data_IF_181367797719
#
_entry.id   IF_181367797719
#
_cell.length_a   1.000
_cell.length_b   1.000
_cell.length_c   1.000
_cell.angle_alpha   90.00
_cell.angle_beta   90.00
_cell.angle_gamma   90.00
#
_symmetry.space_group_name_H-M   'P 1'
#
loop_
_entity.id
_entity.type
_entity.pdbx_description
1 polymer ?
#
# COMPACT_ATOMS: atom_id res chain seq x y z
N UNK A 1 55.88 2.68 -17.61
CA UNK A 1 54.56 3.04 -17.55
C UNK A 1 53.78 2.77 -18.51
N UNK A 2 52.92 1.71 -18.51
CA UNK A 2 51.99 0.80 -19.40
C UNK A 2 50.56 1.39 -18.62
N UNK A 3 49.59 2.32 -18.89
CA UNK A 3 48.58 2.85 -18.44
C UNK A 3 47.38 1.50 -18.29
N UNK A 4 47.43 0.65 -17.09
CA UNK A 4 46.37 -0.11 -17.08
C UNK A 4 45.17 -0.02 -16.10
N UNK A 5 45.69 2.12 -15.73
CA UNK A 5 43.98 2.38 -14.77
C UNK A 5 42.78 2.66 -15.71
N UNK A 6 42.42 1.92 -16.44
CA UNK A 6 41.08 2.00 -17.20
C UNK A 6 40.20 0.87 -16.81
N UNK A 7 39.58 0.58 -15.34
CA UNK A 7 38.54 0.32 -14.99
C UNK A 7 37.16 0.81 -15.70
N UNK A 8 36.39 -0.57 -16.63
CA UNK A 8 35.00 0.71 -16.92
C UNK A 8 34.64 0.83 -15.86
N UNK A 9 33.52 2.06 -15.37
CA UNK A 9 32.80 2.52 -14.54
C UNK A 9 31.88 0.86 -14.24
N UNK A 10 31.70 0.59 -13.56
CA UNK A 10 30.92 -0.30 -12.89
C UNK A 10 29.97 0.38 -12.91
N UNK A 11 28.70 0.30 -13.29
CA UNK A 11 27.31 0.39 -13.36
C UNK A 11 26.86 0.16 -12.38
N UNK A 12 25.96 0.66 -11.41
CA UNK A 12 25.24 -0.08 -10.31
C UNK A 12 23.93 -0.35 -11.58
N UNK A 13 23.29 -1.12 -10.72
CA UNK A 13 22.15 -2.17 -11.35
C UNK A 13 20.87 -0.74 -11.79
N UNK A 14 20.73 0.27 -10.51
CA UNK A 14 20.14 1.20 -10.98
C UNK A 14 20.20 2.01 -12.09
N UNK A 15 21.83 2.33 -12.09
CA UNK A 15 22.22 2.93 -13.21
C UNK A 15 21.84 2.59 -14.89
N UNK A 16 21.83 1.21 -14.32
CA UNK A 16 21.55 0.37 -15.77
C UNK A 16 19.94 0.39 -15.88
N UNK A 17 19.27 0.18 -14.93
CA UNK A 17 18.01 0.36 -15.22
C UNK A 17 17.45 1.59 -16.10
N UNK A 18 17.98 2.72 -15.67
CA UNK A 18 17.87 4.15 -16.10
C UNK A 18 18.58 4.43 -17.37
N UNK A 19 19.33 4.28 -17.98
CA UNK A 19 19.76 3.99 -18.85
C UNK A 19 19.03 3.68 -20.28
N UNK A 20 18.67 2.10 -19.80
CA UNK A 20 17.81 1.30 -20.64
C UNK A 20 16.45 2.32 -20.78
N UNK A 21 15.62 3.25 -19.95
CA UNK A 21 14.36 3.42 -19.78
C UNK A 21 14.82 4.82 -20.92
N UNK A 22 15.46 5.46 -20.21
CA UNK A 22 16.12 7.00 -21.74
C UNK A 22 16.72 6.26 -23.12
N UNK A 23 16.87 5.47 -23.42
CA UNK A 23 17.19 4.71 -24.87
C UNK A 23 16.14 4.34 -25.33
N UNK A 24 15.24 3.61 -24.69
CA UNK A 24 14.04 3.09 -25.30
C UNK A 24 12.68 3.92 -24.91
N UNK A 25 12.53 4.83 -24.68
CA UNK A 25 11.78 5.88 -24.31
C UNK A 25 11.00 5.54 -23.38
N UNK A 26 10.53 4.40 -22.95
CA UNK A 26 9.70 3.40 -22.37
C UNK A 26 9.70 3.30 -20.99
N UNK A 27 8.68 3.29 -19.81
CA UNK A 27 9.15 3.44 -18.67
C UNK A 27 9.02 1.44 -18.49
N UNK A 28 9.43 1.18 -17.21
CA UNK A 28 9.41 -0.33 -16.61
C UNK A 28 8.39 -0.86 -16.06
N UNK A 29 7.45 0.32 -16.03
CA UNK A 29 5.99 0.00 -15.32
C UNK A 29 5.38 0.52 -16.13
N UNK A 30 4.40 0.09 -16.66
CA UNK A 30 2.94 1.05 -17.52
C UNK A 30 2.29 1.74 -16.60
N UNK A 31 1.25 2.61 -16.91
CA UNK A 31 0.61 3.25 -16.07
C UNK A 31 -0.32 2.10 -15.30
N UNK A 32 -0.79 1.12 -16.63
CA UNK A 32 -1.65 -0.19 -16.09
C UNK A 32 -1.13 -0.57 -15.06
N UNK A 33 0.12 -1.23 -14.97
CA UNK A 33 0.67 -1.95 -13.97
C UNK A 33 0.83 -1.54 -12.57
N UNK A 34 0.91 0.21 -13.08
CA UNK A 34 1.21 1.02 -11.57
C UNK A 34 0.00 0.92 -10.80
N UNK A 35 -1.20 1.15 -11.41
CA UNK A 35 -2.39 1.31 -11.13
C UNK A 35 -2.83 -0.22 -10.15
N UNK A 36 -2.29 -1.42 -11.35
CA UNK A 36 -2.68 -3.00 -10.84
C UNK A 36 -1.79 -2.90 -9.15
N UNK A 37 -0.88 -2.26 -9.19
CA UNK A 37 -0.01 -2.58 -7.99
C UNK A 37 -0.24 -1.76 -6.38
N UNK A 38 -1.05 -0.81 -7.12
CA UNK A 38 -1.49 0.47 -6.20
C UNK A 38 -3.24 -0.23 -5.52
N UNK A 39 -3.70 -0.73 -6.49
CA UNK A 39 -5.29 -1.10 -5.86
C UNK A 39 -5.22 -2.81 -5.06
N UNK A 40 -3.76 -3.61 -5.46
CA UNK A 40 -3.81 -4.77 -5.10
C UNK A 40 -3.34 -4.65 -3.79
N UNK A 41 -2.20 -3.19 -3.17
CA UNK A 41 -2.19 -2.91 -1.83
C UNK A 41 -2.82 -2.83 -1.11
N UNK A 42 -4.39 -1.75 -1.11
CA UNK A 42 -5.31 -1.24 -0.86
C UNK A 42 -5.63 -2.30 -0.78
N UNK A 43 -6.14 -3.16 -1.52
CA UNK A 43 -7.11 -4.18 -1.43
C UNK A 43 -6.77 -5.36 -0.57
N UNK A 44 -5.64 -5.60 -0.59
CA UNK A 44 -5.05 -6.40 0.61
C UNK A 44 -4.73 -5.54 2.16
N UNK A 45 -4.52 -4.35 2.21
CA UNK A 45 -4.69 -3.96 3.04
C UNK A 45 -5.68 -4.08 3.93
N UNK A 46 -7.12 -3.61 3.28
CA UNK A 46 -8.74 -3.89 3.56
C UNK A 46 -9.17 -4.96 3.71
N UNK A 47 -8.75 -6.41 2.90
CA UNK A 47 -8.89 -7.77 3.59
C UNK A 47 -8.17 -7.81 5.14
N UNK A 48 -7.25 -7.65 4.97
CA UNK A 48 -6.19 -7.73 6.24
C UNK A 48 -6.71 -7.02 7.71
N UNK A 49 -7.56 -6.02 7.62
CA UNK A 49 -8.32 -5.17 8.89
C UNK A 49 -9.36 -6.57 8.69
N UNK A 50 -10.33 -6.13 7.72
CA UNK A 50 -11.96 -7.00 8.25
C UNK A 50 -11.37 -8.49 8.49
N UNK A 51 -10.05 -9.60 8.24
CA UNK A 51 -9.97 -10.75 8.54
C UNK A 51 -9.38 -10.72 10.28
N UNK A 52 -8.60 -9.78 10.58
CA UNK A 52 -8.13 -9.31 11.62
C UNK A 52 -9.28 -9.11 12.77
N UNK A 53 -10.17 -8.38 12.24
CA UNK A 53 -11.13 -7.94 13.04
C UNK A 53 -12.51 -9.21 13.34
N UNK A 54 -12.64 -10.18 12.20
CA UNK A 54 -13.47 -11.42 12.25
C UNK A 54 -13.13 -11.94 12.78
N UNK A 55 -11.55 -12.83 12.82
CA UNK A 55 -10.84 -13.34 14.02
C UNK A 55 -11.34 -12.75 15.63
N UNK A 56 -11.12 -12.17 15.69
CA UNK A 56 -11.24 -11.08 17.08
C UNK A 56 -12.89 -11.01 17.60
N UNK A 57 -13.76 -10.87 16.85
CA UNK A 57 -15.16 -10.90 17.21
C UNK A 57 -15.85 -11.57 16.39
N UNK A 58 -15.37 -12.30 16.21
CA UNK A 58 -16.35 -13.71 15.38
C UNK A 58 -17.66 -13.15 13.82
N UNK A 59 -18.15 -11.97 14.64
CA UNK A 59 -19.00 -11.70 13.42
C UNK A 59 -19.14 -10.09 13.19
N UNK A 60 -18.72 -9.45 12.14
CA UNK A 60 -18.46 -8.24 12.03
C UNK A 60 -19.81 -7.79 10.70
N UNK A 61 -20.37 -6.53 11.46
CA UNK A 61 -21.74 -6.17 10.76
C UNK A 61 -21.83 -6.02 9.42
N UNK A 62 -21.98 -6.47 8.47
CA UNK A 62 -22.15 -6.41 6.77
C UNK A 62 -21.75 -4.62 6.38
N UNK A 63 -22.27 -3.71 7.21
CA UNK A 63 -21.86 -2.41 7.10
C UNK A 63 -20.69 -2.26 7.22
N UNK A 64 -20.37 -2.20 8.11
CA UNK A 64 -18.75 -1.94 8.61
C UNK A 64 -17.58 -2.78 7.40
N UNK A 65 -18.02 -4.07 6.91
CA UNK A 65 -17.12 -4.42 5.42
C UNK A 65 -16.85 -3.69 4.52
N UNK A 66 -18.55 -3.01 4.06
CA UNK A 66 -18.93 -2.26 3.50
C UNK A 66 -18.21 -1.05 3.73
N UNK A 67 -17.81 -0.37 4.64
CA UNK A 67 -17.28 0.88 5.02
C UNK A 67 -15.84 0.59 4.58
N UNK A 68 -15.21 -0.58 4.91
CA UNK A 68 -13.55 -0.52 4.93
C UNK A 68 -13.50 -0.62 3.67
N UNK A 69 -14.12 -1.63 2.60
CA UNK A 69 -13.88 -1.98 1.53
C UNK A 69 -13.98 -0.16 0.36
N UNK A 70 -14.49 0.83 0.99
CA UNK A 70 -15.04 1.82 0.61
C UNK A 70 -14.18 3.40 0.41
N UNK A 71 -12.85 2.80 1.21
CA UNK A 71 -12.08 3.44 1.58
C UNK A 71 -11.05 3.49 0.31
N UNK A 72 -10.85 4.35 0.05
CA UNK A 72 -9.92 4.17 -1.25
C UNK A 72 -8.40 4.70 -0.50
N UNK A 73 -8.21 5.62 0.50
CA UNK A 73 -6.80 6.38 0.76
C UNK A 73 -6.09 5.10 1.77
N UNK A 74 -4.98 4.40 1.27
CA UNK A 74 -3.95 3.48 2.02
C UNK A 74 -3.71 4.00 2.81
N UNK A 75 -3.62 4.95 2.84
CA UNK A 75 -2.55 5.93 4.26
C UNK A 75 -3.72 6.03 5.54
N UNK A 76 -4.99 6.09 5.23
CA UNK A 76 -5.56 6.31 6.00
C UNK A 76 -5.82 3.93 6.71
N UNK A 77 -5.71 3.50 5.57
CA UNK A 77 -6.10 1.85 6.15
C UNK A 77 -4.82 1.62 7.01
N UNK A 78 -3.60 2.37 7.27
CA UNK A 78 -2.47 1.62 6.94
C UNK A 78 -2.59 1.70 8.82
N UNK A 79 -3.08 3.36 8.85
CA UNK A 79 -3.46 3.48 10.14
C UNK A 79 -4.64 2.85 10.62
N UNK A 80 -5.41 2.33 9.84
CA UNK A 80 -6.28 1.17 10.45
C UNK A 80 -6.22 -0.06 10.86
N UNK A 81 -4.97 -0.50 10.46
CA UNK A 81 -4.35 -1.79 10.42
C UNK A 81 -3.94 -2.22 11.80
N UNK A 82 -3.05 -1.20 12.61
CA UNK A 82 -2.79 -1.14 13.74
C UNK A 82 -4.05 -1.51 15.09
N UNK A 83 -4.77 -0.26 14.89
CA UNK A 83 -5.65 -0.30 15.86
C UNK A 83 -6.80 -1.68 15.52
N UNK A 84 -7.07 -2.05 14.78
CA UNK A 84 -7.68 -3.36 14.19
C UNK A 84 -7.70 -4.49 15.27
N UNK A 85 -6.36 -4.63 16.03
CA UNK A 85 -5.63 -5.66 16.38
C UNK A 85 -6.00 -5.26 17.93
N UNK A 86 -5.94 -3.82 18.34
CA UNK A 86 -6.01 -3.53 19.69
C UNK A 86 -7.12 -3.09 20.33
N UNK A 87 -8.48 -2.33 19.78
CA UNK A 87 -9.33 -2.16 19.83
C UNK A 87 -10.62 -3.31 20.17
N UNK A 88 -10.77 -2.94 21.77
CA UNK A 88 -11.28 -3.53 22.72
C UNK A 88 -12.84 -4.12 21.61
N UNK A 89 -13.36 -3.22 21.47
CA UNK A 89 -14.98 -3.81 20.66
C UNK A 89 -15.12 -3.19 19.21
N UNK A 90 -16.10 -3.47 18.37
CA UNK A 90 -16.26 -2.97 17.33
C UNK A 90 -16.99 -1.78 17.19
N UNK A 91 -17.28 -1.02 18.26
CA UNK A 91 -18.16 0.03 18.40
C UNK A 91 -16.64 1.15 18.82
N UNK A 92 -15.91 0.71 19.48
CA UNK A 92 -14.44 1.63 19.68
C UNK A 92 -13.61 1.74 18.08
N UNK A 93 -14.04 0.32 17.24
CA UNK A 93 -13.38 0.66 15.85
C UNK A 93 -13.98 1.28 14.76
N UNK A 94 -15.43 1.61 15.15
CA UNK A 94 -16.23 2.38 14.41
C UNK A 94 -15.76 3.82 14.13
N UNK A 95 -16.08 4.26 15.35
CA UNK A 95 -15.43 5.61 16.16
C UNK A 95 -14.28 6.11 15.40
N UNK A 96 -13.10 4.93 15.65
CA UNK A 96 -11.93 5.32 14.80
C UNK A 96 -12.17 5.18 13.30
N UNK A 97 -13.04 4.82 12.55
CA UNK A 97 -13.02 5.01 11.07
C UNK A 97 -14.05 6.78 11.08
N UNK A 98 -14.85 7.04 11.92
CA UNK A 98 -15.53 7.97 11.36
C UNK A 98 -14.61 9.33 11.73
N UNK A 99 -14.01 9.06 12.82
CA UNK A 99 -12.77 10.51 13.44
C UNK A 99 -11.86 10.38 12.20
N UNK A 100 -11.44 9.82 11.33
CA UNK A 100 -10.69 9.67 10.37
C UNK A 100 -11.18 9.98 9.26
N UNK A 101 -12.51 9.85 9.07
CA UNK A 101 -12.84 10.43 7.78
C UNK A 101 -13.47 11.32 7.94
N UNK A 102 -13.71 12.54 9.06
CA UNK A 102 -14.44 13.68 9.54
C UNK A 102 -13.28 14.54 9.48
N UNK A 103 -12.02 14.07 9.50
CA UNK A 103 -10.64 14.76 9.08
C UNK A 103 -10.29 15.58 7.87
N UNK A 104 -11.09 14.81 6.98
CA UNK A 104 -10.80 15.20 5.68
C UNK A 104 -11.85 16.20 4.55
N UNK A 105 -12.95 16.61 5.60
CA UNK A 105 -13.88 17.70 5.34
C UNK A 105 -13.39 19.15 5.79
#
# INVERSE_FOLDING_TARGET
>A
MQQWDRHPACFSWEEKLTQYQEERTMPLLTNIERRALARGAKENCQQNIIKILQNRFDNIPELMVKTINQIDDISLLENLLLPSISVNSLEEFQQLIDSNLTNIT
#
